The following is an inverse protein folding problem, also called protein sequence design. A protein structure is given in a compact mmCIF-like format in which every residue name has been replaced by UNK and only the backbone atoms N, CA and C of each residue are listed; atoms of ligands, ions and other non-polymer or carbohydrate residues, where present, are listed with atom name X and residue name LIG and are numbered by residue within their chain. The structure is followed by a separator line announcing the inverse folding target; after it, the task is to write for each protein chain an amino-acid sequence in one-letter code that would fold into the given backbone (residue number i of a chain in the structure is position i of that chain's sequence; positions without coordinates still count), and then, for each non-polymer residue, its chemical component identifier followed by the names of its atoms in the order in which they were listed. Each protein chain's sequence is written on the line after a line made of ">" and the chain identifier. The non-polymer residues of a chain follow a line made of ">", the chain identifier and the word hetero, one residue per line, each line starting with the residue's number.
data_IF_376644804184
#
_entry.id   IF_376644804184
#
_cell.length_a   1.000
_cell.length_b   1.000
_cell.length_c   1.000
_cell.angle_alpha   90.00
_cell.angle_beta   90.00
_cell.angle_gamma   90.00
#
_symmetry.space_group_name_H-M   'P 1'
#
loop_
_entity.id
_entity.type
_entity.pdbx_description
1 polymer ?
#
# COMPACT_ATOMS: atom_id res chain seq x y z
N UNK A 1 -11.26 0.88 -10.09
CA UNK A 1 -10.00 0.59 -10.44
C UNK A 1 -9.86 0.20 -11.70
N UNK A 2 -8.87 0.18 -12.50
CA UNK A 2 -8.42 -0.57 -13.48
C UNK A 2 -6.82 -1.14 -13.70
N UNK A 3 -7.00 -2.37 -14.09
CA UNK A 3 -5.61 -2.91 -14.04
C UNK A 3 -5.29 -3.55 -15.29
N UNK A 4 -3.91 -3.29 -15.53
CA UNK A 4 -3.50 -4.16 -16.98
C UNK A 4 -3.78 -5.82 -16.98
N UNK A 5 -3.47 -5.66 -18.32
CA UNK A 5 -3.87 -7.20 -18.49
C UNK A 5 -2.87 -8.13 -17.98
N UNK A 6 -1.50 -7.87 -17.67
CA UNK A 6 -0.83 -8.81 -16.93
C UNK A 6 -0.79 -8.29 -15.27
N UNK A 7 -2.02 -8.07 -14.68
CA UNK A 7 -1.88 -7.51 -13.76
C UNK A 7 -1.23 -7.11 -12.79
N UNK A 8 0.09 -6.24 -13.34
CA UNK A 8 1.06 -5.68 -12.40
C UNK A 8 0.83 -4.37 -12.29
N UNK A 9 0.31 -4.11 -13.10
CA UNK A 9 -0.06 -2.28 -12.77
C UNK A 9 -1.82 -1.74 -12.14
N UNK A 10 -1.72 -0.88 -11.24
CA UNK A 10 -3.47 -0.81 -10.91
C UNK A 10 -3.70 1.04 -11.33
N UNK A 11 -4.74 1.85 -11.50
CA UNK A 11 -5.23 3.77 -11.89
C UNK A 11 -6.00 3.75 -11.08
N UNK A 12 -6.56 4.12 -10.78
CA UNK A 12 -8.41 5.16 -10.52
C UNK A 12 -9.03 5.64 -12.05
N UNK A 13 -9.92 4.33 -11.93
CA UNK A 13 -10.56 5.12 -13.59
C UNK A 13 -11.63 5.71 -13.10
N UNK A 14 -12.14 6.48 -13.99
CA UNK A 14 -12.86 7.72 -14.02
C UNK A 14 -14.14 7.01 -13.41
N UNK A 15 -16.20 7.80 -13.04
CA UNK A 15 -17.22 7.41 -12.50
C UNK A 15 -17.70 5.98 -13.37
N UNK A 16 -17.31 6.39 -14.60
CA UNK A 16 -18.16 5.61 -15.43
C UNK A 16 -17.40 4.62 -15.61
N UNK A 17 -16.10 4.19 -15.70
CA UNK A 17 -15.33 2.77 -15.62
C UNK A 17 -15.66 1.79 -14.15
N UNK A 18 -16.50 1.45 -14.15
CA UNK A 18 -17.24 0.62 -13.02
C UNK A 18 -16.37 -1.03 -13.56
N UNK A 19 -16.23 -1.83 -12.38
CA UNK A 19 -16.12 -3.32 -12.21
C UNK A 19 -17.47 -3.68 -11.55
N UNK A 20 -17.52 -5.09 -12.47
CA UNK A 20 -18.86 -5.92 -11.66
C UNK A 20 -18.92 -6.34 -10.29
N UNK A 21 -19.81 -5.32 -9.28
CA UNK A 21 -19.64 -5.61 -7.39
C UNK A 21 -19.39 -7.25 -7.73
N UNK A 22 -19.01 -7.35 -5.65
CA UNK A 22 -18.86 -8.30 -5.80
C UNK A 22 -18.39 -8.66 -3.89
N UNK A 23 -18.60 -9.37 -3.29
CA UNK A 23 -18.18 -9.48 -1.74
C UNK A 23 -16.78 -8.71 -1.24
N UNK A 24 -15.48 -9.38 -2.12
CA UNK A 24 -14.50 -9.05 -1.92
C UNK A 24 -14.00 -7.97 -2.39
N UNK A 25 -14.82 -6.84 -2.74
CA UNK A 25 -14.25 -5.42 -3.38
C UNK A 25 -14.34 -4.45 -2.05
N UNK A 26 -13.12 -3.64 -1.89
CA UNK A 26 -13.72 -2.60 -1.09
C UNK A 26 -14.32 -1.90 -1.88
N UNK A 27 -15.43 -0.81 -1.00
CA UNK A 27 -17.21 -0.61 -0.92
C UNK A 27 -15.89 0.92 -1.28
N UNK A 28 -15.69 1.88 -0.09
CA UNK A 28 -15.34 2.94 0.42
C UNK A 28 -13.85 3.10 0.32
N UNK A 29 -13.04 2.15 -0.52
CA UNK A 29 -11.54 2.26 -0.23
C UNK A 29 -11.25 2.33 -1.59
N UNK A 30 -9.82 3.04 -2.22
CA UNK A 30 -9.25 2.89 -3.51
C UNK A 30 -8.35 2.24 -2.80
N UNK A 31 -8.59 0.74 -2.84
CA UNK A 31 -7.39 -0.22 -2.52
C UNK A 31 -7.80 -1.13 -3.61
N UNK A 32 -6.63 -1.94 -3.63
CA UNK A 32 -6.59 -3.27 -4.57
C UNK A 32 -5.28 -4.05 -3.67
N UNK A 33 -6.15 -5.57 -3.57
CA UNK A 33 -4.93 -6.59 -2.60
C UNK A 33 -4.05 -7.06 -3.94
N UNK A 34 -2.59 -7.68 -3.32
CA UNK A 34 -2.25 -8.73 -4.04
C UNK A 34 -2.50 -9.96 -3.99
N UNK A 35 -2.74 -10.68 -5.22
CA UNK A 35 -3.05 -12.18 -5.04
C UNK A 35 -2.47 -13.68 -4.19
N UNK A 36 -0.99 -12.61 -4.06
CA UNK A 36 -0.04 -13.91 -3.19
C UNK A 36 -0.46 -13.34 -1.94
N UNK A 37 -0.36 -14.39 -0.93
CA UNK A 37 -0.60 -14.48 0.62
C UNK A 37 0.45 -14.95 1.35
N UNK A 38 1.03 -14.62 2.17
CA UNK A 38 2.18 -15.06 2.65
C UNK A 38 1.55 -15.66 4.40
N UNK A 39 2.20 -16.53 4.74
CA UNK A 39 2.08 -17.49 6.30
C UNK A 39 3.48 -17.71 6.69
N UNK A 40 4.85 -16.90 6.02
CA UNK A 40 6.07 -17.71 6.19
C UNK A 40 7.08 -16.97 5.33
N UNK A 41 8.44 -17.12 5.82
CA UNK A 41 9.53 -16.57 5.19
C UNK A 41 9.60 -15.10 4.93
N UNK A 42 10.58 -15.11 4.44
CA UNK A 42 10.78 -13.65 3.75
C UNK A 42 10.37 -13.27 2.45
N UNK A 43 10.00 -12.56 1.86
CA UNK A 43 9.55 -11.40 0.73
C UNK A 43 9.50 -10.33 0.89
N UNK A 44 10.25 -10.22 -0.75
CA UNK A 44 10.01 -8.63 -1.60
C UNK A 44 9.45 -8.47 -2.58
N UNK A 45 9.24 -7.22 -2.63
CA UNK A 45 8.68 -7.01 -4.35
C UNK A 45 8.99 -5.37 -3.88
N UNK A 46 8.77 -4.63 -5.12
CA UNK A 46 8.93 -3.22 -5.62
C UNK A 46 7.48 -2.83 -6.40
N UNK A 47 7.37 -1.53 -6.08
CA UNK A 47 5.84 -0.67 -6.70
C UNK A 47 6.84 0.82 -7.29
N UNK A 48 6.57 0.92 -9.08
CA UNK A 48 7.00 1.93 -9.19
C UNK A 48 5.65 2.96 -8.98
N UNK A 49 6.79 4.08 -8.46
CA UNK A 49 5.17 5.64 -7.80
C UNK A 49 5.54 6.54 -9.22
N UNK A 50 6.58 6.25 -9.58
CA UNK A 50 7.02 7.38 -10.39
C UNK A 50 6.92 8.91 -10.11
N UNK A 51 6.40 9.88 -10.64
CA UNK A 51 5.77 11.31 -10.04
C UNK A 51 4.26 11.36 -9.59
N UNK A 52 4.22 10.36 -9.03
CA UNK A 52 2.61 10.58 -8.12
C UNK A 52 2.13 11.27 -7.10
N UNK A 53 1.27 11.79 -6.74
CA UNK A 53 1.06 12.75 -5.99
C UNK A 53 0.73 12.36 -4.65
N UNK A 54 0.14 11.22 -4.92
CA UNK A 54 -0.65 10.57 -3.60
C UNK A 54 -0.87 9.07 -3.83
N UNK A 55 -0.61 7.85 -2.64
CA UNK A 55 -0.60 6.45 -2.72
C UNK A 55 -0.73 6.18 -1.48
N UNK A 56 -0.62 4.42 -1.37
CA UNK A 56 -0.74 4.14 -0.34
C UNK A 56 -0.10 2.51 -0.57
N UNK A 57 0.86 2.15 0.09
CA UNK A 57 1.52 0.64 -0.07
C UNK A 57 2.16 0.31 1.16
N UNK A 58 1.77 -1.03 1.22
CA UNK A 58 2.49 -1.92 2.08
C UNK A 58 1.53 -3.10 2.18
N UNK A 59 1.22 -4.13 3.92
CA UNK A 59 0.65 -5.30 3.77
C UNK A 59 -0.29 -4.72 4.98
N UNK A 60 -1.47 -5.95 4.43
CA UNK A 60 -2.82 -6.42 5.31
C UNK A 60 -2.63 -7.51 5.93
N UNK A 61 -3.48 -7.86 6.83
CA UNK A 61 -4.12 -8.81 7.17
C UNK A 61 -4.84 -9.38 6.30
N UNK A 62 -5.21 -10.51 5.66
CA UNK A 62 -6.28 -11.28 4.69
C UNK A 62 -7.44 -11.25 5.29
N UNK A 63 -7.86 -11.05 6.15
CA UNK A 63 -8.99 -11.27 7.13
C UNK A 63 -9.27 -9.67 7.82
N UNK A 64 -8.61 -8.90 7.33
CA UNK A 64 -8.87 -7.32 7.27
C UNK A 64 -10.40 -7.07 6.84
N UNK A 65 -11.34 -6.62 7.57
CA UNK A 65 -12.35 -5.70 7.17
C UNK A 65 -12.33 -4.57 5.83
N UNK A 66 -13.14 -4.60 4.40
CA UNK A 66 -13.06 -4.32 3.99
C UNK A 66 -14.07 -3.38 3.40
N UNK A 67 -15.47 -3.25 4.42
CA UNK A 67 -16.28 -2.25 4.10
C UNK A 67 -16.50 -1.60 5.12
N UNK A 68 -17.28 -0.20 5.19
CA UNK A 68 -16.95 0.82 5.80
C UNK A 68 -15.74 1.98 5.81
N UNK A 69 -16.06 2.70 6.77
CA UNK A 69 -15.22 3.69 7.04
C UNK A 69 -13.78 2.81 7.80
N UNK A 70 -12.79 2.65 7.25
CA UNK A 70 -11.51 1.89 7.25
C UNK A 70 -10.45 3.05 7.90
N UNK A 71 -9.60 2.94 9.10
CA UNK A 71 -8.60 3.34 9.41
C UNK A 71 -7.52 2.68 9.26
N UNK A 72 -6.12 2.95 8.42
CA UNK A 72 -5.13 2.45 8.53
C UNK A 72 -4.62 2.09 9.32
N UNK A 73 -4.46 1.26 10.34
CA UNK A 73 -3.66 1.03 11.48
C UNK A 73 -3.31 -0.33 12.07
N UNK A 74 -1.75 -0.60 12.37
CA UNK A 74 -1.52 -1.90 12.85
C UNK A 74 -2.81 -2.69 13.51
N UNK A 75 -3.47 -1.69 14.36
CA UNK A 75 -4.42 -2.43 15.61
C UNK A 75 -5.64 -3.15 14.42
N UNK A 76 -5.88 -2.38 13.52
CA UNK A 76 -6.91 -3.00 12.47
C UNK A 76 -6.09 -4.01 11.15
N UNK A 77 -4.79 -4.31 11.45
CA UNK A 77 -4.48 -5.45 10.24
C UNK A 77 -3.60 -4.71 9.28
N UNK A 78 -3.31 -3.11 9.68
CA UNK A 78 -2.46 -2.32 8.31
C UNK A 78 -1.50 -1.94 8.53
N UNK A 79 -0.49 -2.44 7.87
CA UNK A 79 1.08 -1.52 7.64
C UNK A 79 1.34 -1.83 6.47
N UNK A 80 1.19 -0.29 6.45
CA UNK A 80 1.58 1.00 5.52
C UNK A 80 2.02 1.90 5.36
N UNK A 81 2.71 2.47 4.14
CA UNK A 81 3.71 3.52 3.99
C UNK A 81 2.54 4.64 3.05
N UNK A 82 2.34 5.69 3.22
CA UNK A 82 1.69 6.09 2.27
C UNK A 82 1.63 7.52 2.07
N UNK A 83 1.76 8.31 0.99
CA UNK A 83 1.93 9.96 0.55
C UNK A 83 0.48 10.45 0.03
N UNK A 84 0.27 11.28 1.03
CA UNK A 84 -0.99 11.58 1.45
C UNK A 84 -1.31 13.18 0.68
N UNK A 85 -0.05 13.70 0.03
CA UNK A 85 0.19 14.96 -0.18
C UNK A 85 1.28 14.85 -1.12
N UNK A 86 1.39 16.18 -2.17
CA UNK A 86 3.39 15.79 -2.97
C UNK A 86 4.35 15.82 -1.16
N UNK A 87 4.88 15.16 -1.67
CA UNK A 87 5.93 15.46 -0.42
C UNK A 87 5.73 15.23 0.94
N UNK A 88 4.55 14.71 1.25
CA UNK A 88 4.35 14.47 2.66
C UNK A 88 3.65 12.92 3.01
N UNK A 89 4.60 11.94 3.40
CA UNK A 89 4.91 10.87 4.04
C UNK A 89 4.44 10.55 5.13
N UNK A 90 4.24 9.20 5.31
CA UNK A 90 3.64 8.38 6.80
C UNK A 90 3.38 7.09 6.81
N UNK A 91 3.72 6.86 7.93
CA UNK A 91 3.67 5.19 8.27
C UNK A 91 2.09 5.53 9.13
N UNK A 92 1.51 3.99 8.83
CA UNK A 92 0.05 3.75 9.45
C UNK A 92 -0.24 3.50 11.15
N UNK A 93 0.94 4.08 11.63
CA UNK A 93 0.84 3.77 13.81
C UNK A 93 -0.17 4.91 13.78
N UNK A 94 -0.17 4.81 15.23
CA UNK A 94 -1.37 5.14 15.39
C UNK A 94 -0.78 5.88 17.02
N UNK A 95 -0.56 7.36 16.99
CA UNK A 95 -0.78 8.24 16.29
C UNK A 95 0.26 7.83 15.30
N UNK A 96 -0.17 8.82 13.53
CA UNK A 96 0.54 8.16 12.55
C UNK A 96 1.73 9.15 12.66
N UNK A 97 2.59 8.58 12.14
CA UNK A 97 4.28 8.48 11.77
C UNK A 97 4.59 9.53 10.78
N UNK A 98 4.54 10.49 11.03
CA UNK A 98 5.21 11.47 9.78
C UNK A 98 6.96 11.02 9.22
N UNK A 99 7.12 10.78 7.95
CA UNK A 99 7.94 10.08 7.48
C UNK A 99 8.82 11.81 6.61
N UNK A 100 9.97 11.79 7.28
CA UNK A 100 10.96 12.61 6.37
C UNK A 100 11.87 12.05 5.12
N UNK A 101 11.71 11.99 4.05
CA UNK A 101 12.57 11.47 3.27
C UNK A 101 13.54 12.88 2.62
N UNK A 102 14.41 12.12 2.30
CA UNK A 102 15.54 13.30 1.53
C UNK A 102 15.30 13.31 0.12
N UNK A 103 14.62 12.22 -0.53
CA UNK A 103 14.58 12.06 -2.02
C UNK A 103 13.86 11.93 -2.18
N UNK A 104 12.67 12.29 -2.91
CA UNK A 104 11.38 11.35 -3.20
C UNK A 104 11.24 9.81 -3.72
N UNK A 105 10.92 8.47 -3.45
CA UNK A 105 11.12 7.84 -3.74
C UNK A 105 9.86 8.01 -5.61
N UNK A 106 10.54 7.08 -6.69
CA UNK A 106 10.21 6.86 -8.01
C UNK A 106 10.08 5.27 -7.53
N UNK A 107 10.65 4.64 -6.79
CA UNK A 107 10.39 3.28 -6.44
C UNK A 107 10.29 3.29 -5.43
N UNK A 108 9.51 2.46 -4.42
CA UNK A 108 9.05 1.69 -3.22
C UNK A 108 9.65 0.09 -3.37
N UNK A 109 10.62 -0.36 -2.49
CA UNK A 109 10.95 -1.47 -1.90
C UNK A 109 9.95 -2.10 -0.70
N UNK A 110 9.25 -2.90 -0.31
CA UNK A 110 8.47 -3.82 0.67
C UNK A 110 9.03 -4.98 0.71
N UNK A 111 9.60 -5.15 2.11
CA UNK A 111 9.79 -6.53 2.62
C UNK A 111 9.35 -6.53 3.92
N UNK A 112 8.87 -8.22 3.89
CA UNK A 112 8.44 -8.82 4.94
C UNK A 112 9.38 -9.92 5.22
N UNK A 113 9.64 -9.68 6.55
CA UNK A 113 10.34 -10.85 7.70
C UNK A 113 9.34 -11.47 8.32
N UNK A 114 8.57 -12.33 7.84
CA UNK A 114 6.82 -12.76 8.92
C UNK A 114 7.85 -14.00 10.24
N UNK A 115 9.10 -14.09 9.92
CA UNK A 115 9.27 -14.87 11.56
C UNK A 115 9.73 -13.89 11.99
N UNK A 116 10.25 -12.80 11.83
CA UNK A 116 10.78 -11.73 12.76
C UNK A 116 9.73 -10.59 12.61
N UNK A 117 8.77 -10.87 12.18
CA UNK A 117 7.28 -10.16 12.86
C UNK A 117 7.91 -8.26 12.00
N UNK A 118 8.68 -8.54 10.73
CA UNK A 118 9.23 -7.29 10.36
C UNK A 118 8.30 -6.87 9.48
N UNK A 119 8.25 -5.68 8.87
CA UNK A 119 7.80 -5.32 7.71
C UNK A 119 8.62 -3.52 7.21
N UNK A 120 9.72 -3.81 6.10
CA UNK A 120 10.56 -2.97 6.07
C UNK A 120 10.16 -2.20 4.87
N UNK A 121 10.27 -0.72 4.71
CA UNK A 121 10.22 -0.34 3.28
C UNK A 121 11.40 0.97 3.04
N UNK A 122 11.74 0.57 2.16
CA UNK A 122 12.82 1.02 1.32
C UNK A 122 12.21 2.09 0.33
N UNK A 123 13.07 3.27 0.12
CA UNK A 123 13.75 3.91 -1.16
C UNK A 123 14.69 3.66 -1.93
N UNK A 124 13.96 2.40 -2.92
CA UNK A 124 14.75 2.18 -3.85
C UNK A 124 15.76 2.98 -4.81
N UNK A 125 14.90 4.64 -5.54
CA UNK A 125 15.85 5.37 -6.12
C UNK A 125 16.80 5.94 -5.14
N UNK A 126 16.73 6.59 -4.19
CA UNK A 126 17.53 6.67 -3.02
C UNK A 126 18.55 5.73 -2.50
N UNK A 127 18.39 4.53 -2.59
CA UNK A 127 19.08 3.41 -2.05
C UNK A 127 18.56 3.33 -0.32
N UNK A 128 18.07 4.13 0.10
CA UNK A 128 17.72 4.59 1.78
C UNK A 128 16.48 3.43 2.32
N UNK A 129 16.79 2.91 3.70
CA UNK A 129 15.56 2.80 4.72
C UNK A 129 14.30 4.20 4.42
N UNK A 130 13.33 3.61 4.50
CA UNK A 130 12.38 4.33 5.02
C UNK A 130 11.45 4.33 6.40
N UNK A 131 11.25 2.89 6.17
CA UNK A 131 10.22 2.82 7.67
C UNK A 131 10.71 1.67 8.07
N UNK A 132 10.27 1.01 8.97
CA UNK A 132 10.08 -0.46 9.85
C UNK A 132 8.95 -0.48 10.66
N UNK A 133 7.66 -1.72 10.25
CA UNK A 133 7.09 -2.04 11.82
C UNK A 133 8.02 -3.32 12.05
N UNK A 134 7.73 -3.61 13.35
CA UNK A 134 8.22 -4.29 14.30
C UNK A 134 7.56 -4.67 14.96
N UNK A 135 7.89 -6.26 15.46
CA UNK A 135 6.74 -6.96 16.43
C UNK A 135 5.46 -7.07 15.79
N UNK A 136 5.50 -7.38 14.65
CA UNK A 136 3.88 -7.61 13.75
C UNK A 136 3.91 -8.93 14.46
N UNK A 137 3.09 -9.53 14.89
CA UNK A 137 2.18 -10.49 15.50
C UNK A 137 1.19 -10.75 14.73
N UNK A 138 1.17 -11.44 13.73
CA UNK A 138 -0.02 -11.88 12.62
C UNK A 138 -0.22 -13.74 12.69
N UNK A 139 -1.27 -13.82 13.91
CA UNK A 139 -1.82 -15.53 13.83
C UNK A 139 -2.51 -15.61 12.26
N UNK A 140 -2.02 -15.05 11.34
CA UNK A 140 -2.88 -15.73 10.11
C UNK A 140 -1.87 -14.78 8.72
N UNK A 141 -2.62 -15.40 7.31
CA UNK A 141 -2.12 -14.76 6.15
C UNK A 141 -2.21 -13.61 6.31
N UNK A 142 -1.08 -12.68 5.53
CA UNK A 142 -0.31 -11.50 5.17
C UNK A 142 -0.72 -10.98 3.29
N UNK A 143 -1.24 -10.15 3.01
CA UNK A 143 -1.57 -9.64 1.88
C UNK A 143 -0.71 -8.29 1.66
N UNK A 144 -0.22 -8.03 0.11
CA UNK A 144 0.19 -6.83 -0.27
C UNK A 144 -0.94 -6.17 -0.68
N UNK A 145 -0.79 -4.47 -0.49
CA UNK A 145 -1.38 -3.87 -0.50
C UNK A 145 -1.25 -2.58 -1.38
N UNK A 146 -2.03 -1.91 -2.10
CA UNK A 146 -1.94 -1.13 -3.44
C UNK A 146 -3.08 -0.02 -2.65
N UNK A 147 -2.83 1.57 -3.07
CA UNK A 147 -3.59 1.84 -3.28
C UNK A 147 -3.05 3.09 -4.74
N UNK A 148 -3.68 3.35 -5.78
CA UNK A 148 -3.06 4.59 -6.53
C UNK A 148 -3.36 5.93 -6.35
N UNK A 149 -4.01 6.12 -4.98
CA UNK A 149 -4.85 7.68 -4.83
C UNK A 149 -5.51 8.03 -5.43
N UNK A 150 -6.59 9.32 -4.79
CA UNK A 150 -6.80 10.20 -5.85
C UNK A 150 -6.46 10.61 -7.03
N UNK A 151 -7.52 11.58 -8.09
CA UNK A 151 -6.29 12.16 -9.48
C UNK A 151 -6.11 13.27 -9.07
N UNK A 152 -6.36 13.77 -7.25
CA UNK A 152 -5.52 14.92 -7.46
C UNK A 152 -5.62 16.59 -8.78
N UNK A 153 -6.99 16.58 -9.37
CA UNK A 153 -6.91 17.92 -10.28
C UNK A 153 -6.30 17.09 -11.57
N UNK A 154 -5.75 15.81 -11.45
CA UNK A 154 -5.15 15.14 -12.80
C UNK A 154 -3.65 15.03 -12.36
N UNK A 155 -2.89 15.65 -11.64
CA UNK A 155 -1.63 15.50 -11.51
C UNK A 155 -1.28 13.76 -11.14
N UNK A 156 -2.45 12.80 -10.29
CA UNK A 156 -1.78 11.77 -10.08
C UNK A 156 -2.91 10.22 -11.09
N UNK A 157 -2.39 10.46 -12.18
CA UNK A 157 -3.45 9.53 -13.05
C UNK A 157 -2.89 8.47 -13.99
N UNK A 158 -1.40 8.68 -13.45
CA UNK A 158 -0.18 7.57 -13.61
C UNK A 158 -0.50 6.08 -12.51
N UNK A 159 -0.71 4.86 -13.27
CA UNK A 159 -0.38 3.74 -12.20
C UNK A 159 0.16 3.39 -11.06
N UNK A 160 -0.06 2.58 -10.69
CA UNK A 160 1.30 2.06 -9.41
C UNK A 160 1.33 1.16 -10.45
#
# INVERSE_FOLDING_TARGET
>A
LIFSDDLKSVRLGNKGERLPDGPERFDSCIIALGFQSFLSGCHYWEVEVGDKTGWVLGICKASSSRKGSMTLTPENGYWVVMMMKRNEYQASTFPPTRLRMREPPKRVGIFLDYKAGDISFYNVTARSHIYTFTGVSSSGPLRPLFSPGTHDGGKNMGPL
#
